data_IF_320897260213
#
_entry.id   IF_320897260213
#
_cell.length_a   1.000
_cell.length_b   1.000
_cell.length_c   1.000
_cell.angle_alpha   90.00
_cell.angle_beta   90.00
_cell.angle_gamma   90.00
#
_symmetry.space_group_name_H-M   'P 1'
#
loop_
_entity.id
_entity.type
_entity.pdbx_description
1 polymer ?
#
# COMPACT_ATOMS: atom_id res chain seq x y z
N UNK A 1 -59.82 -10.23 -35.19
CA UNK A 1 -58.91 -10.55 -34.33
C UNK A 1 -58.08 -9.54 -33.56
N UNK A 2 -58.08 -9.09 -32.27
CA UNK A 2 -57.44 -7.99 -32.13
C UNK A 2 -55.96 -8.82 -32.03
N UNK A 3 -54.83 -8.35 -32.12
CA UNK A 3 -53.37 -8.66 -32.14
C UNK A 3 -53.23 -8.28 -30.64
N UNK A 4 -53.26 -8.98 -29.58
CA UNK A 4 -52.69 -8.46 -28.48
C UNK A 4 -51.43 -8.21 -28.41
N UNK A 5 -50.61 -7.34 -28.44
CA UNK A 5 -49.49 -7.09 -28.42
C UNK A 5 -48.66 -7.38 -26.97
N UNK A 6 -47.96 -8.52 -26.89
CA UNK A 6 -47.63 -8.89 -25.57
C UNK A 6 -46.01 -8.23 -25.57
N UNK A 7 -45.69 -7.20 -26.40
CA UNK A 7 -44.38 -6.79 -26.24
C UNK A 7 -44.71 -5.27 -24.95
N UNK A 8 -45.99 -4.77 -24.99
CA UNK A 8 -46.31 -3.54 -23.98
C UNK A 8 -46.56 -4.07 -22.71
N UNK A 9 -46.52 -5.45 -22.44
CA UNK A 9 -46.87 -5.85 -20.81
C UNK A 9 -45.46 -5.35 -19.98
N UNK A 10 -45.85 -5.20 -19.08
CA UNK A 10 -44.10 -4.76 -18.16
C UNK A 10 -44.12 -6.08 -17.54
N UNK A 11 -42.87 -6.69 -18.05
CA UNK A 11 -42.09 -8.18 -17.58
C UNK A 11 -41.56 -8.62 -16.39
N UNK A 12 -41.46 -6.99 -15.69
CA UNK A 12 -40.47 -6.36 -14.43
C UNK A 12 -41.11 -5.83 -13.47
N UNK A 13 -41.22 -5.97 -12.52
CA UNK A 13 -41.87 -5.21 -11.25
C UNK A 13 -41.29 -4.84 -10.29
N UNK A 14 -41.16 -3.76 -9.41
CA UNK A 14 -41.01 -3.94 -7.70
C UNK A 14 -41.52 -4.35 -6.95
N UNK A 15 -41.32 -5.83 -6.63
CA UNK A 15 -42.19 -6.51 -5.41
C UNK A 15 -42.25 -5.41 -4.00
N UNK A 16 -41.68 -4.39 -3.76
CA UNK A 16 -41.38 -3.29 -2.55
C UNK A 16 -42.33 -2.02 -2.86
N UNK A 17 -42.37 -1.35 -3.81
CA UNK A 17 -43.11 -0.24 -4.06
C UNK A 17 -44.32 -0.26 -5.57
N UNK A 18 -44.21 -2.30 -6.37
CA UNK A 18 -45.18 -2.44 -6.83
C UNK A 18 -45.11 -1.27 -8.72
N UNK A 19 -43.94 -0.52 -8.23
CA UNK A 19 -43.91 0.19 -9.42
C UNK A 19 -42.98 -0.84 -11.29
N UNK A 20 -44.22 -0.99 -12.36
CA UNK A 20 -43.46 -1.59 -13.50
C UNK A 20 -42.94 -1.56 -14.51
N UNK A 21 -42.51 -2.37 -14.92
CA UNK A 21 -40.85 -1.87 -15.93
C UNK A 21 -41.22 -2.51 -16.96
N UNK A 22 -40.84 -1.96 -18.50
CA UNK A 22 -40.55 -2.89 -19.32
C UNK A 22 -39.33 -3.89 -19.68
N UNK A 23 -38.41 -3.57 -19.07
CA UNK A 23 -36.44 -3.49 -19.16
C UNK A 23 -36.08 -4.02 -17.72
N UNK A 24 -35.53 -5.07 -17.80
CA UNK A 24 -34.55 -5.41 -16.34
C UNK A 24 -33.41 -4.31 -16.08
N UNK A 25 -33.10 -3.31 -16.95
CA UNK A 25 -32.35 -2.33 -16.98
C UNK A 25 -33.14 -1.17 -16.20
N UNK A 26 -34.69 -0.70 -16.72
CA UNK A 26 -35.29 0.51 -15.97
C UNK A 26 -35.79 -0.12 -14.46
N UNK A 27 -35.60 -1.37 -14.15
CA UNK A 27 -36.03 -2.00 -12.82
C UNK A 27 -34.90 -1.57 -11.85
N UNK A 28 -33.26 -1.71 -12.86
CA UNK A 28 -31.94 -1.62 -12.34
C UNK A 28 -31.92 -0.23 -11.75
N UNK A 29 -32.31 0.62 -12.81
CA UNK A 29 -32.23 1.93 -12.30
C UNK A 29 -33.68 2.72 -11.71
N UNK A 30 -34.11 2.03 -11.29
CA UNK A 30 -35.04 2.06 -10.37
C UNK A 30 -34.32 2.18 -8.88
N UNK A 31 -34.39 1.06 -8.78
CA UNK A 31 -33.17 0.65 -7.55
C UNK A 31 -32.21 2.13 -7.39
N UNK A 32 -31.03 2.19 -8.22
CA UNK A 32 -30.54 3.41 -8.77
C UNK A 32 -31.08 4.51 -7.73
N UNK A 33 -32.17 5.00 -8.72
CA UNK A 33 -32.24 6.41 -9.06
C UNK A 33 -33.51 6.99 -7.94
N UNK A 34 -34.42 6.06 -7.31
CA UNK A 34 -35.20 6.58 -6.40
C UNK A 34 -35.14 7.30 -4.92
N UNK A 35 -35.30 8.22 -4.54
CA UNK A 35 -35.34 8.17 -3.23
C UNK A 35 -36.58 7.68 -2.83
N UNK A 36 -36.51 6.57 -2.49
CA UNK A 36 -37.18 5.47 -1.33
C UNK A 36 -36.16 5.11 -0.58
N UNK A 37 -36.79 5.36 0.34
CA UNK A 37 -36.50 4.32 2.07
C UNK A 37 -36.75 3.36 1.70
N UNK A 38 -37.06 2.58 0.93
CA UNK A 38 -37.84 1.19 0.59
C UNK A 38 -36.83 0.35 -0.15
N UNK A 39 -35.46 0.84 -0.22
CA UNK A 39 -34.18 0.32 -0.80
C UNK A 39 -33.07 -0.14 -0.05
N UNK A 40 -32.23 -1.07 0.04
CA UNK A 40 -31.16 -1.03 0.29
C UNK A 40 -29.77 -0.19 -0.22
N UNK A 41 -29.23 0.69 -0.25
CA UNK A 41 -28.14 1.50 -0.61
C UNK A 41 -27.10 1.15 -0.03
N UNK A 42 -26.27 1.10 -1.09
CA UNK A 42 -24.47 0.73 -0.79
C UNK A 42 -24.11 2.20 -0.49
N UNK A 43 -23.90 2.36 0.69
CA UNK A 43 -23.30 3.56 1.71
C UNK A 43 -21.79 4.05 1.03
N UNK A 44 -20.96 2.76 0.18
CA UNK A 44 -20.03 3.15 -0.58
C UNK A 44 -19.59 3.91 -1.49
N UNK A 45 -20.87 3.36 -2.64
CA UNK A 45 -20.85 4.07 -4.25
C UNK A 45 -22.34 4.94 -4.36
N UNK A 46 -23.23 4.16 -3.06
CA UNK A 46 -24.74 5.24 -3.73
C UNK A 46 -25.87 3.73 -4.15
N UNK A 47 -25.25 2.98 -4.49
CA UNK A 47 -25.65 2.29 -5.74
C UNK A 47 -27.03 1.76 -4.76
N UNK A 48 -28.19 1.20 -5.16
CA UNK A 48 -29.40 0.58 -4.70
C UNK A 48 -29.52 -0.63 -5.33
N UNK A 49 -29.82 -1.08 -4.24
CA UNK A 49 -30.34 -3.03 -4.85
C UNK A 49 -31.85 -3.30 -4.17
N UNK A 50 -32.32 -4.48 -4.66
CA UNK A 50 -33.51 -4.85 -4.53
C UNK A 50 -33.79 -5.53 -2.74
N UNK A 51 -32.82 -6.20 -2.34
CA UNK A 51 -32.66 -6.67 -0.88
C UNK A 51 -31.20 -6.29 -0.33
N UNK A 52 -31.15 -6.72 0.84
CA UNK A 52 -30.15 -6.34 2.15
C UNK A 52 -28.94 -8.01 1.43
N UNK A 53 -29.25 -9.25 1.24
CA UNK A 53 -29.13 -10.09 0.68
C UNK A 53 -27.66 -9.63 -0.46
N UNK A 54 -28.70 -9.09 -1.70
CA UNK A 54 -27.61 -8.45 -3.09
C UNK A 54 -27.00 -7.08 -2.28
N UNK A 55 -27.28 -6.44 -1.54
CA UNK A 55 -26.44 -5.53 -0.76
C UNK A 55 -25.10 -5.60 -0.32
N UNK A 56 -25.35 -7.16 0.44
CA UNK A 56 -24.29 -7.74 1.05
C UNK A 56 -23.02 -8.28 0.08
N UNK A 57 -23.50 -9.14 -1.06
CA UNK A 57 -22.68 -9.96 -2.25
C UNK A 57 -21.72 -8.93 -2.98
N UNK A 58 -22.85 -7.73 -3.21
CA UNK A 58 -22.01 -6.57 -3.65
C UNK A 58 -21.08 -5.90 -2.81
N UNK A 59 -21.28 -5.55 -1.23
CA UNK A 59 -20.37 -5.34 -0.78
C UNK A 59 -18.91 -6.17 -0.63
N UNK A 60 -19.24 -7.37 -0.86
CA UNK A 60 -18.33 -8.09 -0.47
C UNK A 60 -17.45 -8.40 -2.23
N UNK A 61 -18.37 -8.20 -3.25
CA UNK A 61 -17.07 -7.92 -4.36
C UNK A 61 -16.93 -7.21 -4.92
N UNK A 62 -17.66 -5.98 -4.98
CA UNK A 62 -17.36 -4.60 -5.43
C UNK A 62 -16.66 -3.75 -4.46
N UNK A 63 -16.60 -3.86 -3.17
CA UNK A 63 -16.11 -3.12 -2.19
C UNK A 63 -15.07 -4.32 -1.07
N UNK A 64 -14.22 -5.19 -1.87
CA UNK A 64 -13.74 -5.93 -0.93
C UNK A 64 -12.91 -5.16 0.65
N UNK A 65 -13.03 -5.70 1.83
CA UNK A 65 -12.42 -5.33 2.75
C UNK A 65 -11.24 -5.84 3.13
N UNK A 66 -10.29 -5.42 3.74
CA UNK A 66 -9.63 -6.34 4.80
C UNK A 66 -9.15 -5.94 6.09
N UNK A 67 -9.18 -6.54 7.27
CA UNK A 67 -8.82 -6.61 8.76
C UNK A 67 -7.01 -6.25 8.49
N UNK A 68 -6.97 -4.62 8.75
CA UNK A 68 -5.66 -4.18 9.04
C UNK A 68 -5.08 -3.61 10.57
N UNK A 69 -4.81 -3.69 11.04
CA UNK A 69 -4.73 -2.75 12.45
C UNK A 69 -5.62 -3.05 13.49
N UNK A 70 -6.38 -4.23 13.37
CA UNK A 70 -7.16 -4.43 14.09
C UNK A 70 -8.73 -3.70 13.52
N UNK A 71 -8.71 -2.86 12.26
CA UNK A 71 -9.53 -2.14 12.03
C UNK A 71 -9.74 -2.86 10.56
N UNK A 72 -11.36 -2.67 10.24
CA UNK A 72 -11.53 -2.99 8.54
C UNK A 72 -11.37 -1.98 7.72
N UNK A 73 -10.96 -1.99 6.66
CA UNK A 73 -10.55 -1.44 5.62
C UNK A 73 -10.91 -1.25 4.85
N UNK A 74 -11.36 -1.08 3.38
CA UNK A 74 -11.84 -1.12 2.14
C UNK A 74 -9.98 -0.92 1.58
N UNK A 75 -10.00 -1.85 0.55
CA UNK A 75 -9.04 -2.14 0.16
C UNK A 75 -8.38 -1.00 -0.83
N UNK A 76 -9.43 -0.32 -1.59
CA UNK A 76 -9.02 1.28 -2.41
C UNK A 76 -8.43 2.45 -1.28
N UNK A 77 -8.50 2.07 0.07
CA UNK A 77 -8.10 3.06 0.91
C UNK A 77 -6.89 2.40 1.75
N UNK A 78 -6.72 1.47 1.28
CA UNK A 78 -5.18 0.35 2.12
C UNK A 78 -4.12 1.45 1.63
N UNK A 79 -3.54 2.94 0.60
CA UNK A 79 -2.49 3.47 0.55
C UNK A 79 -2.77 4.71 1.51
N UNK A 80 -4.10 4.86 1.84
CA UNK A 80 -4.09 6.18 2.86
C UNK A 80 -4.25 5.23 4.45
N UNK A 81 -4.58 4.70 4.37
CA UNK A 81 -4.54 3.10 6.00
C UNK A 81 -2.99 4.01 6.01
N UNK A 82 -1.97 2.98 5.44
CA UNK A 82 -0.82 2.91 5.98
C UNK A 82 0.24 3.70 5.81
N UNK A 83 -0.50 5.40 5.03
CA UNK A 83 0.38 6.08 5.53
C UNK A 83 0.45 7.23 7.12
N UNK A 84 -1.60 6.62 7.19
CA UNK A 84 -1.87 7.45 8.30
C UNK A 84 -1.56 6.38 10.41
N UNK A 85 -1.39 5.30 9.63
CA UNK A 85 -0.85 4.53 11.11
C UNK A 85 0.56 4.04 10.62
N UNK A 86 1.13 4.75 12.46
CA UNK A 86 2.16 4.05 13.06
C UNK A 86 2.98 2.83 12.79
N UNK A 87 2.11 1.75 12.44
CA UNK A 87 2.42 0.20 12.15
C UNK A 87 2.73 0.12 10.91
N UNK A 88 2.94 0.84 10.11
CA UNK A 88 3.30 0.67 8.61
C UNK A 88 4.68 1.46 8.33
N UNK A 89 5.72 0.72 7.37
CA UNK A 89 6.82 1.75 7.26
C UNK A 89 6.34 2.56 6.39
N UNK A 90 7.45 4.07 6.39
CA UNK A 90 6.84 5.11 5.47
C UNK A 90 8.14 5.14 4.47
N UNK A 91 8.14 5.88 3.58
CA UNK A 91 9.43 6.46 2.91
C UNK A 91 9.57 7.48 3.22
N UNK A 92 10.17 7.90 3.73
CA UNK A 92 11.21 9.82 4.06
C UNK A 92 10.92 10.23 3.01
N UNK A 93 11.42 10.01 1.75
CA UNK A 93 12.06 10.03 0.41
C UNK A 93 10.91 10.90 -0.17
N UNK A 94 9.44 10.09 0.04
CA UNK A 94 8.73 10.38 -1.30
C UNK A 94 7.21 10.32 -0.34
N UNK A 95 7.09 9.72 1.01
CA UNK A 95 6.09 9.85 1.85
C UNK A 95 4.88 9.02 1.46
N UNK A 96 5.49 7.75 0.87
CA UNK A 96 4.38 6.67 0.00
C UNK A 96 4.75 5.43 1.24
N UNK A 97 3.55 5.24 1.76
CA UNK A 97 3.57 3.47 3.27
C UNK A 97 3.36 2.46 2.62
N UNK A 98 3.94 1.40 3.05
CA UNK A 98 3.78 0.06 2.62
C UNK A 98 2.89 -0.64 3.91
N UNK A 99 2.34 -1.55 2.56
CA UNK A 99 2.19 -2.78 4.17
C UNK A 99 2.57 -3.39 4.88
N UNK A 100 4.23 -3.65 4.49
CA UNK A 100 4.94 -4.61 5.12
C UNK A 100 6.35 -4.15 4.81
N UNK A 101 7.76 -4.57 5.80
CA UNK A 101 8.55 -3.92 5.51
C UNK A 101 9.58 -4.82 4.09
N UNK A 102 9.13 -5.74 3.76
CA UNK A 102 9.27 -6.51 2.26
C UNK A 102 8.91 -5.33 1.30
N UNK A 103 7.66 -4.75 1.16
CA UNK A 103 7.20 -3.82 0.61
C UNK A 103 8.06 -2.43 0.21
N UNK A 104 7.87 -2.13 1.21
CA UNK A 104 9.23 -0.99 1.62
C UNK A 104 10.80 -0.70 1.04
N UNK A 105 11.06 -1.99 1.62
CA UNK A 105 12.14 -2.51 1.36
C UNK A 105 12.35 -2.43 -0.73
N UNK A 106 12.00 -3.44 -0.82
CA UNK A 106 11.52 -3.13 -2.34
C UNK A 106 11.46 -1.87 -3.08
N UNK A 107 10.82 -1.08 -2.61
CA UNK A 107 10.21 0.22 -2.94
C UNK A 107 11.94 1.32 -3.08
N UNK A 108 12.27 1.30 -1.77
CA UNK A 108 13.20 1.80 -1.41
C UNK A 108 15.01 1.26 -2.32
N UNK A 109 14.96 0.06 -2.57
CA UNK A 109 15.83 -0.77 -3.66
C UNK A 109 15.73 0.03 -5.01
N UNK A 110 14.65 0.17 -5.68
CA UNK A 110 14.33 0.50 -6.61
C UNK A 110 14.40 1.96 -6.83
N UNK A 111 13.12 2.89 -6.61
CA UNK A 111 13.26 4.19 -6.23
C UNK A 111 14.17 5.24 -5.58
N UNK A 112 14.77 4.76 -4.81
CA UNK A 112 15.74 5.56 -4.15
C UNK A 112 16.96 4.78 -3.32
N UNK A 113 17.66 3.77 -4.21
CA UNK A 113 19.05 3.43 -4.04
C UNK A 113 19.84 4.05 -3.67
N UNK A 114 20.35 4.95 -3.66
CA UNK A 114 21.39 6.19 -3.02
C UNK A 114 20.96 6.78 -2.24
N UNK A 115 19.52 6.50 -1.24
CA UNK A 115 19.21 7.39 -0.10
C UNK A 115 19.00 6.38 1.06
N UNK A 116 19.06 4.99 0.83
CA UNK A 116 19.17 4.13 1.52
C UNK A 116 20.13 2.82 2.07
N UNK A 117 20.14 2.61 3.56
CA UNK A 117 21.19 2.05 4.06
C UNK A 117 21.07 0.34 3.42
N UNK A 118 21.61 -0.47 2.56
CA UNK A 118 22.08 -1.37 2.24
C UNK A 118 21.74 -2.74 3.34
N UNK A 119 22.53 -1.91 4.59
CA UNK A 119 22.85 -3.11 5.39
C UNK A 119 21.72 -3.25 6.34
N UNK A 120 21.22 -2.11 7.35
CA UNK A 120 19.56 -1.82 8.00
C UNK A 120 18.19 -1.89 7.21
N UNK A 121 18.26 -1.84 5.52
CA UNK A 121 17.19 -0.96 4.63
C UNK A 121 16.81 0.29 5.28
N UNK A 122 16.70 0.61 6.59
CA UNK A 122 16.49 2.23 6.56
C UNK A 122 16.83 3.08 5.16
N UNK A 123 15.72 4.04 4.94
CA UNK A 123 16.07 5.21 4.05
C UNK A 123 15.89 6.37 4.50
N UNK A 124 16.45 7.52 4.00
CA UNK A 124 17.00 8.80 4.62
C UNK A 124 16.27 9.99 3.68
N UNK A 125 15.89 10.78 3.88
CA UNK A 125 15.05 12.09 3.37
C UNK A 125 16.49 12.65 2.07
N UNK A 126 17.68 12.57 2.41
CA UNK A 126 18.54 12.93 2.03
C UNK A 126 20.15 11.86 2.22
N UNK A 127 20.79 11.97 1.03
CA UNK A 127 22.08 11.50 1.30
C UNK A 127 23.19 11.55 2.31
N UNK A 128 22.89 13.06 2.74
CA UNK A 128 23.47 13.43 3.40
C UNK A 128 23.04 12.91 5.07
N UNK A 129 21.89 13.04 5.65
CA UNK A 129 20.92 11.79 6.79
C UNK A 129 21.82 10.57 6.41
N UNK A 130 21.94 10.07 5.30
CA UNK A 130 22.76 8.63 4.93
C UNK A 130 23.45 8.43 5.46
N UNK A 131 24.43 9.50 5.06
CA UNK A 131 26.19 9.29 5.51
C UNK A 131 25.90 9.98 6.82
N UNK A 132 25.78 10.68 7.75
CA UNK A 132 25.36 11.15 9.20
C UNK A 132 24.78 10.09 9.63
N UNK A 133 23.92 8.93 9.53
CA UNK A 133 23.40 7.58 10.05
C UNK A 133 24.98 6.50 9.92
N UNK A 134 25.54 6.07 8.94
CA UNK A 134 26.28 5.50 9.18
C UNK A 134 27.89 5.60 10.54
N UNK A 135 28.09 7.06 9.98
CA UNK A 135 28.82 8.26 11.58
C UNK A 135 28.37 7.79 12.87
N UNK A 136 27.47 7.56 13.70
CA UNK A 136 26.33 7.80 14.63
C UNK A 136 25.45 6.71 14.78
N UNK A 137 25.59 5.52 14.10
CA UNK A 137 24.61 4.34 14.11
C UNK A 137 25.27 3.61 14.50
N UNK A 138 24.70 2.89 16.17
CA UNK A 138 25.60 1.81 17.12
C UNK A 138 25.31 0.26 15.66
N UNK A 139 25.08 0.42 14.74
CA UNK A 139 24.45 -0.82 13.92
C UNK A 139 25.46 -0.61 13.15
N UNK A 140 26.42 0.00 12.44
CA UNK A 140 28.00 0.23 11.19
C UNK A 140 28.80 0.45 12.32
N UNK A 141 29.72 -0.33 11.64
CA UNK A 141 31.36 0.14 12.20
C UNK A 141 31.69 1.39 11.64
N UNK A 142 32.46 2.16 12.47
CA UNK A 142 32.52 3.77 12.72
C UNK A 142 34.34 3.28 13.42
N UNK A 143 35.17 4.38 12.86
CA UNK A 143 36.49 4.43 13.11
C UNK A 143 36.87 5.32 14.07
N UNK A 144 36.87 4.57 15.42
CA UNK A 144 37.41 5.31 16.86
C UNK A 144 38.47 6.46 17.23
N UNK A 145 39.32 6.64 16.11
CA UNK A 145 40.22 7.74 15.60
C UNK A 145 39.59 8.85 15.10
N UNK A 146 39.19 8.90 14.08
CA UNK A 146 38.35 9.72 12.81
C UNK A 146 37.46 10.18 12.57
N UNK A 147 36.75 9.13 13.26
CA UNK A 147 34.64 9.27 13.51
C UNK A 147 34.05 8.69 12.16
N UNK A 148 35.05 8.13 11.19
CA UNK A 148 34.40 8.25 10.06
C UNK A 148 33.31 6.50 9.88
N UNK A 149 32.11 6.76 9.34
CA UNK A 149 31.29 5.52 9.68
C UNK A 149 31.17 4.95 8.35
N UNK A 150 31.02 3.47 8.51
CA UNK A 150 31.44 2.89 7.23
C UNK A 150 29.87 2.18 7.29
N UNK A 151 29.36 1.55 6.12
CA UNK A 151 28.05 0.70 6.28
C UNK A 151 28.38 -0.78 5.88
N UNK A 152 29.64 -1.40 6.08
CA UNK A 152 29.85 -2.77 6.60
C UNK A 152 31.24 -2.39 7.18
N UNK A 153 31.57 -3.77 7.84
CA UNK A 153 33.09 -4.00 8.10
C UNK A 153 34.09 -4.23 6.68
N UNK A 154 33.32 -4.62 6.26
CA UNK A 154 34.06 -5.00 4.96
C UNK A 154 35.20 -3.65 4.16
N UNK A 155 34.05 -3.02 4.38
CA UNK A 155 34.50 -1.20 3.91
C UNK A 155 35.51 -0.38 5.14
N UNK A 156 35.05 -0.76 6.13
CA UNK A 156 35.99 -0.53 7.27
C UNK A 156 37.58 -0.69 6.89
N UNK A 157 37.30 -2.41 6.98
CA UNK A 157 39.13 -2.85 6.79
C UNK A 157 39.70 -1.94 5.19
N UNK A 158 39.09 -2.62 4.44
CA UNK A 158 39.93 -1.96 3.21
C UNK A 158 40.61 -0.35 3.28
N UNK A 159 39.72 0.95 4.14
CA UNK A 159 40.36 2.17 4.52
C UNK A 159 41.34 1.63 5.00
N UNK A 160 40.96 0.60 6.66
CA UNK A 160 41.96 0.52 7.14
C UNK A 160 43.68 0.12 6.95
N UNK A 161 43.48 -0.88 5.78
CA UNK A 161 44.75 -1.32 5.08
C UNK A 161 45.15 -0.30 3.85
N UNK A 162 44.37 0.28 3.38
CA UNK A 162 44.41 1.26 2.05
C UNK A 162 45.74 2.77 3.13
N UNK A 163 45.65 2.82 4.43
CA UNK A 163 46.23 3.81 5.25
C UNK A 163 47.70 2.88 5.27
N UNK A 164 47.79 1.94 5.53
CA UNK A 164 48.63 0.94 5.91
C UNK A 164 49.59 0.59 5.00
N UNK A 165 49.19 0.77 3.44
CA UNK A 165 50.00 0.35 2.27
C UNK A 165 50.98 1.32 1.99
N UNK A 166 51.29 2.58 2.39
CA UNK A 166 51.94 3.63 2.24
C UNK A 166 53.35 2.95 3.58
N UNK A 167 53.13 1.73 4.70
CA UNK A 167 54.35 1.61 4.81
C UNK A 167 54.23 0.26 4.40
N UNK A 168 55.73 0.08 3.67
CA UNK A 168 56.18 -1.07 3.08
C UNK A 168 56.04 -2.23 4.01
N UNK A 169 55.45 -3.14 3.32
CA UNK A 169 55.19 -4.68 3.79
C UNK A 169 56.25 -5.32 3.48
N UNK A 170 57.30 -4.78 4.82
CA UNK A 170 58.16 -6.45 4.48
C UNK A 170 57.65 -6.95 5.71
N UNK A 171 56.83 -7.91 5.47
CA UNK A 171 56.74 -9.38 6.19
C UNK A 171 56.51 -10.59 5.81
N UNK A 172 57.36 -11.35 5.06
CA UNK A 172 57.77 -12.15 5.61
C UNK A 172 56.79 -13.66 5.75
N UNK A 173 57.40 -14.43 4.47
CA UNK A 173 57.20 -16.01 4.12
C UNK A 173 57.67 -16.84 5.04
N UNK A 174 56.72 -17.65 5.38
CA UNK A 174 57.19 -19.13 6.05
C UNK A 174 56.54 -19.13 7.86
N UNK A 175 56.00 -19.91 8.22
CA UNK A 175 56.01 -21.75 7.80
C UNK A 175 54.73 -22.27 7.93
#
# INVERSE_FOLDING_TARGET
MFQHNAAKHPQFACTKCHTAFLTQASLEDHYRGKPSAIHPKCSRCGKGFYSQSSLTEHHQTAHPTVICCGQKVYEEDLPKHYNQSERHPSCTVCDMAFEDDAAYNAHGATEHPDQRCSSCRRQFATTDELKKHFEVSPNHPTCGKCNLGFFDDTSFLEVGFSKLTNFRLTYMRTA
#
